data_IF_074489525718
#
_entry.id   IF_074489525718
#
_cell.length_a   1.000
_cell.length_b   1.000
_cell.length_c   1.000
_cell.angle_alpha   90.00
_cell.angle_beta   90.00
_cell.angle_gamma   90.00
#
_symmetry.space_group_name_H-M   'P 1'
#
loop_
_entity.id
_entity.type
_entity.pdbx_description
1 polymer ?
#
# COMPACT_ATOMS: atom_id res chain seq x y z
N UNK A 1 24.63 -4.11 6.80
CA UNK A 1 22.96 -4.30 5.76
C UNK A 1 22.34 -2.92 5.18
N UNK A 2 23.14 -2.09 5.57
CA UNK A 2 22.58 -1.06 4.48
C UNK A 2 22.97 -0.55 3.53
N UNK A 3 24.10 -1.57 2.70
CA UNK A 3 24.00 -1.08 1.15
C UNK A 3 22.73 -1.93 0.34
N UNK A 4 22.70 -2.78 0.59
CA UNK A 4 21.35 -3.52 0.07
C UNK A 4 19.88 -2.59 -0.09
N UNK A 5 19.57 -2.02 0.84
CA UNK A 5 18.72 -0.54 1.04
C UNK A 5 18.64 0.21 -0.28
N UNK A 6 20.08 0.95 -0.13
CA UNK A 6 20.36 1.31 -0.58
C UNK A 6 20.66 1.60 -2.32
N UNK A 7 20.42 0.45 -2.62
CA UNK A 7 20.70 -0.22 -4.14
C UNK A 7 19.40 -0.24 -4.68
N UNK A 8 18.24 -0.77 -3.69
CA UNK A 8 16.80 -1.55 -4.12
C UNK A 8 16.25 0.13 -4.25
N UNK A 9 16.68 1.18 -3.32
CA UNK A 9 16.03 2.89 -3.46
C UNK A 9 16.90 3.49 -3.89
N UNK A 10 17.53 2.87 -4.98
CA UNK A 10 18.57 3.67 -5.63
C UNK A 10 18.30 4.36 -6.88
N UNK A 11 17.47 5.50 -6.83
CA UNK A 11 16.69 6.42 -7.70
C UNK A 11 17.37 6.22 -9.28
N UNK A 12 19.00 5.69 -9.68
CA UNK A 12 19.45 4.99 -10.29
C UNK A 12 19.24 3.83 -11.06
N UNK A 13 18.80 3.00 -10.53
CA UNK A 13 17.83 1.41 -10.99
C UNK A 13 16.57 1.62 -10.91
N UNK A 14 15.96 2.66 -10.16
CA UNK A 14 14.32 2.62 -10.53
C UNK A 14 14.23 3.21 -11.77
N UNK A 15 13.02 2.50 -11.98
CA UNK A 15 12.47 3.14 -13.61
C UNK A 15 12.76 5.07 -13.98
N UNK A 16 13.53 4.88 -14.81
CA UNK A 16 13.35 6.21 -15.30
C UNK A 16 12.03 6.71 -16.48
N UNK A 17 11.31 7.34 -16.06
CA UNK A 17 10.24 7.91 -16.87
C UNK A 17 11.25 8.43 -18.19
N UNK A 18 10.35 7.85 -19.52
CA UNK A 18 11.14 7.94 -20.46
C UNK A 18 10.81 9.50 -20.56
N UNK A 19 10.14 10.05 -19.98
CA UNK A 19 10.35 11.67 -19.71
C UNK A 19 9.76 11.78 -18.29
N UNK A 20 10.95 12.58 -17.48
CA UNK A 20 11.00 13.23 -16.38
C UNK A 20 9.62 14.48 -16.24
N UNK A 21 8.66 14.78 -15.39
CA UNK A 21 8.07 16.45 -15.11
C UNK A 21 9.42 17.25 -15.70
N UNK A 22 9.16 18.43 -16.79
CA UNK A 22 9.97 18.70 -17.07
C UNK A 22 10.35 20.63 -15.88
N UNK A 23 11.37 20.37 -15.56
CA UNK A 23 11.89 21.80 -14.68
C UNK A 23 10.95 23.12 -15.40
N UNK A 24 10.40 23.41 -14.55
CA UNK A 24 9.55 24.54 -14.30
C UNK A 24 7.87 24.46 -15.23
N UNK A 25 7.97 23.54 -15.02
CA UNK A 25 6.12 23.10 -15.52
C UNK A 25 5.23 22.92 -13.71
N UNK A 26 3.86 23.22 -13.94
CA UNK A 26 3.17 23.09 -13.26
C UNK A 26 3.52 21.85 -12.34
N UNK A 27 3.13 21.01 -13.34
CA UNK A 27 2.71 19.19 -12.67
C UNK A 27 4.48 18.81 -12.32
N UNK A 28 5.83 19.57 -12.40
CA UNK A 28 6.96 19.32 -11.89
C UNK A 28 6.78 19.88 -10.42
N UNK A 29 6.72 21.37 -10.31
CA UNK A 29 6.52 22.23 -8.95
C UNK A 29 4.98 21.20 -8.06
N UNK A 30 4.08 20.77 -8.54
CA UNK A 30 3.07 19.34 -7.75
C UNK A 30 4.10 18.66 -6.80
N UNK A 31 4.34 17.96 -8.04
CA UNK A 31 5.19 16.51 -7.60
C UNK A 31 5.94 17.00 -6.24
N UNK A 32 7.07 18.63 -6.95
CA UNK A 32 8.19 18.89 -5.50
C UNK A 32 7.19 19.00 -4.08
N UNK A 33 5.95 19.96 -3.93
CA UNK A 33 5.45 20.49 -2.63
C UNK A 33 4.66 19.18 -2.54
N UNK A 34 4.47 18.36 -2.84
CA UNK A 34 4.26 16.85 -2.71
C UNK A 34 4.99 16.18 -1.98
N UNK A 35 6.33 16.22 -2.44
CA UNK A 35 7.55 15.35 -2.04
C UNK A 35 7.94 16.15 -1.21
N UNK A 36 7.79 17.24 -0.68
CA UNK A 36 8.26 18.00 0.68
C UNK A 36 7.73 18.24 1.58
N UNK A 37 6.37 18.23 1.66
CA UNK A 37 4.98 17.95 2.59
C UNK A 37 5.69 16.46 3.12
N UNK A 38 5.44 15.24 2.40
CA UNK A 38 6.12 14.09 2.78
C UNK A 38 7.25 13.98 3.51
N UNK A 39 8.27 14.57 3.41
CA UNK A 39 9.48 14.22 4.05
C UNK A 39 9.30 15.31 5.32
N UNK A 40 9.01 16.17 5.50
CA UNK A 40 8.56 17.16 6.70
C UNK A 40 7.91 16.70 7.76
N UNK A 41 7.82 15.72 7.81
CA UNK A 41 7.06 14.72 8.50
C UNK A 41 5.44 15.42 8.87
N UNK A 42 4.93 16.05 7.65
CA UNK A 42 2.97 16.72 7.95
C UNK A 42 2.37 15.40 8.32
N UNK A 43 1.57 15.69 8.86
CA UNK A 43 0.13 14.69 8.97
C UNK A 43 0.15 14.10 7.05
N UNK A 44 0.05 13.15 6.72
CA UNK A 44 -0.54 12.39 5.44
C UNK A 44 -1.61 12.27 5.20
N UNK A 45 -2.29 13.14 6.01
CA UNK A 45 -3.96 13.77 5.45
C UNK A 45 -3.94 14.56 5.10
N UNK A 46 -3.40 15.48 5.34
CA UNK A 46 -3.09 17.42 5.23
C UNK A 46 -2.48 17.12 3.71
N UNK A 47 -1.30 16.47 3.62
CA UNK A 47 -0.26 16.51 1.96
C UNK A 47 -0.73 15.73 1.53
N UNK A 48 -2.30 14.96 1.32
CA UNK A 48 -2.81 14.75 -0.05
C UNK A 48 -3.95 15.37 -0.25
N UNK A 49 -4.28 16.41 0.38
CA UNK A 49 -5.48 17.93 0.16
C UNK A 49 -4.86 18.52 -1.31
N UNK A 50 -6.03 18.39 -1.88
CA UNK A 50 -5.24 19.91 -3.54
C UNK A 50 -5.38 21.07 -2.68
N UNK A 51 -4.20 20.92 -3.07
CA UNK A 51 -3.49 22.55 -3.04
C UNK A 51 -4.83 23.88 -3.26
N UNK A 52 -4.64 24.78 -2.45
CA UNK A 52 -5.80 25.95 -2.78
C UNK A 52 -5.18 26.45 -4.55
N UNK A 53 -5.95 27.02 -5.04
CA UNK A 53 -6.03 27.03 -6.40
C UNK A 53 -5.14 26.52 -7.90
N UNK A 54 -5.08 24.92 -7.27
CA UNK A 54 -4.41 23.79 -8.20
C UNK A 54 -5.82 23.37 -8.84
N UNK A 55 -5.40 22.49 -10.13
CA UNK A 55 -6.58 21.98 -10.64
C UNK A 55 -6.00 19.98 -9.83
N UNK A 56 -7.44 20.04 -10.15
CA UNK A 56 -7.74 18.56 -9.36
C UNK A 56 -7.10 17.45 -10.60
N UNK A 57 -6.88 17.73 -11.85
CA UNK A 57 -6.75 16.61 -12.66
C UNK A 57 -5.24 16.61 -12.48
N UNK A 58 -4.49 17.34 -12.60
CA UNK A 58 -2.93 17.75 -12.21
C UNK A 58 -2.47 17.32 -11.35
N UNK A 59 -3.20 17.42 -10.16
CA UNK A 59 -3.32 16.50 -8.51
C UNK A 59 -3.16 15.33 -8.81
N UNK A 60 -4.38 14.94 -9.28
CA UNK A 60 -4.48 13.64 -9.34
C UNK A 60 -3.19 12.78 -10.34
N UNK A 61 -3.14 13.37 -11.55
CA UNK A 61 -2.04 12.80 -12.68
C UNK A 61 -0.72 12.76 -11.82
N UNK A 62 -0.44 13.59 -10.82
CA UNK A 62 1.31 14.12 -10.18
C UNK A 62 1.20 12.21 -9.04
N UNK A 63 -0.07 12.49 -8.54
CA UNK A 63 -0.13 10.94 -7.40
C UNK A 63 -0.01 9.92 -8.10
N UNK A 64 -1.03 9.85 -9.46
CA UNK A 64 -0.89 8.22 -9.53
C UNK A 64 0.37 8.11 -10.02
N UNK A 65 1.28 8.58 -10.90
CA UNK A 65 2.28 8.27 -11.42
C UNK A 65 3.28 8.13 -10.10
N UNK A 66 3.42 9.06 -9.13
CA UNK A 66 4.18 8.71 -8.33
C UNK A 66 3.89 7.41 -7.29
N UNK A 67 3.00 7.04 -7.26
CA UNK A 67 2.38 5.83 -6.18
C UNK A 67 2.93 4.48 -7.77
N UNK A 68 2.77 4.61 -8.66
CA UNK A 68 2.67 3.79 -9.78
C UNK A 68 4.64 3.71 -9.44
N UNK A 69 5.00 4.18 -9.57
CA UNK A 69 6.88 4.33 -9.65
C UNK A 69 7.18 3.94 -7.88
N UNK A 70 6.47 4.16 -6.95
CA UNK A 70 6.75 3.44 -5.73
C UNK A 70 6.53 2.23 -5.23
N UNK A 71 5.20 2.01 -6.09
CA UNK A 71 5.12 0.36 -5.78
C UNK A 71 5.54 -0.78 -6.60
N UNK A 72 6.15 0.17 -7.85
CA UNK A 72 7.08 -0.64 -8.81
C UNK A 72 8.22 -1.03 -7.64
N UNK A 73 9.09 -0.43 -7.37
CA UNK A 73 10.05 -0.15 -6.52
C UNK A 73 9.65 -1.48 -5.59
N UNK A 74 8.35 -1.39 -4.19
CA UNK A 74 8.11 -2.24 -3.46
C UNK A 74 8.15 -3.69 -3.85
N UNK A 75 7.32 -3.70 -5.05
CA UNK A 75 7.44 -5.60 -5.86
C UNK A 75 8.65 -5.43 -6.37
N UNK A 76 9.46 -4.97 -6.82
CA UNK A 76 10.90 -5.24 -6.98
C UNK A 76 11.54 -5.83 -6.15
N UNK A 77 11.60 -5.77 -4.70
CA UNK A 77 11.74 -6.27 -3.96
C UNK A 77 11.77 -7.35 -3.37
N UNK A 78 10.42 -8.01 -3.93
CA UNK A 78 9.74 -9.28 -3.64
C UNK A 78 9.74 -10.28 -4.71
N UNK A 79 10.03 -9.69 -5.95
CA UNK A 79 9.94 -10.51 -7.59
C UNK A 79 10.80 -11.36 -7.52
N UNK A 80 12.04 -11.95 -6.47
CA UNK A 80 12.48 -12.90 -7.13
C UNK A 80 12.16 -14.08 -6.07
N UNK A 81 10.88 -13.23 -5.03
CA UNK A 81 10.63 -14.51 -4.10
C UNK A 81 8.78 -15.08 -4.62
N UNK A 82 8.38 -14.20 -5.87
CA UNK A 82 7.18 -14.24 -5.97
C UNK A 82 7.59 -14.93 -7.34
N UNK A 83 7.04 -16.43 -7.43
CA UNK A 83 6.87 -17.21 -8.59
C UNK A 83 6.01 -18.50 -8.70
N UNK A 84 5.97 -18.73 -10.26
CA UNK A 84 4.37 -19.67 -10.30
C UNK A 84 4.15 -20.43 -8.89
N UNK A 85 5.20 -21.12 -8.40
CA UNK A 85 5.23 -22.02 -7.35
C UNK A 85 4.83 -21.74 -5.97
N UNK A 86 5.36 -20.36 -5.46
CA UNK A 86 4.60 -19.56 -4.74
C UNK A 86 3.49 -19.10 -4.28
N UNK A 87 3.40 -18.46 -6.11
CA UNK A 87 2.17 -17.76 -6.01
C UNK A 87 1.15 -18.52 -7.14
N UNK A 88 0.72 -19.28 -7.08
CA UNK A 88 0.21 -20.11 -8.56
C UNK A 88 -0.91 -19.10 -8.68
N UNK A 89 -1.84 -18.39 -8.03
CA UNK A 89 -2.82 -17.52 -8.36
C UNK A 89 -2.44 -16.15 -7.40
N UNK A 90 -3.04 -15.17 -8.55
CA UNK A 90 -2.83 -14.15 -7.71
C UNK A 90 -3.86 -13.75 -6.85
N UNK A 91 -3.97 -13.55 -5.50
CA UNK A 91 -4.69 -13.40 -4.57
C UNK A 91 -4.70 -12.70 -3.41
N UNK A 92 -6.07 -11.87 -2.91
CA UNK A 92 -5.67 -11.16 -1.67
C UNK A 92 -6.06 -12.36 -0.28
N UNK A 93 -5.35 -13.32 -0.14
CA UNK A 93 -5.58 -14.06 0.75
C UNK A 93 -6.94 -15.52 0.16
N UNK A 94 -6.92 -15.93 1.10
CA UNK A 94 -8.19 -17.25 0.50
C UNK A 94 -9.60 -16.60 0.24
N UNK A 95 -9.59 -15.53 0.58
CA UNK A 95 -11.47 -15.21 0.30
C UNK A 95 -11.11 -13.89 -0.62
N UNK A 96 -10.14 -13.20 -1.84
CA UNK A 96 -10.25 -12.69 -3.06
C UNK A 96 -9.13 -13.10 -3.69
N UNK A 97 -9.26 -13.56 -4.79
CA UNK A 97 -9.09 -14.12 -6.10
C UNK A 97 -9.26 -13.04 -7.40
N UNK A 98 -7.79 -12.52 -7.89
CA UNK A 98 -7.40 -11.50 -8.97
C UNK A 98 -7.54 -12.29 -10.39
N UNK A 99 -8.62 -11.77 -11.24
CA UNK A 99 -8.53 -12.71 -12.76
C UNK A 99 -8.17 -10.97 -13.69
N UNK A 100 -7.21 -11.66 -14.74
CA UNK A 100 -6.69 -10.54 -15.22
C UNK A 100 -7.94 -10.38 -16.63
N UNK A 101 -7.94 -9.28 -17.05
CA UNK A 101 -8.41 -9.37 -18.71
C UNK A 101 -8.29 -8.08 -19.35
N UNK A 102 -8.17 -8.58 -20.62
CA UNK A 102 -7.76 -7.37 -21.43
C UNK A 102 -8.60 -7.73 -22.72
N UNK A 103 -8.40 -6.65 -23.91
CA UNK A 103 -8.68 -6.73 -25.72
C UNK A 103 -7.97 -7.79 -26.35
N UNK A 104 -6.69 -7.78 -25.67
CA UNK A 104 -5.83 -9.04 -26.71
C UNK A 104 -5.45 -10.23 -26.47
N UNK A 105 -4.88 -10.51 -25.41
CA UNK A 105 -4.29 -11.96 -24.99
C UNK A 105 -5.51 -12.54 -24.09
N UNK A 106 -6.39 -11.78 -23.05
CA UNK A 106 -7.18 -12.66 -22.31
C UNK A 106 -8.13 -11.65 -22.28
N UNK A 107 -9.68 -12.51 -23.30
CA UNK A 107 -10.71 -11.87 -23.38
C UNK A 107 -11.50 -12.26 -22.76
N UNK A 108 -11.22 -12.76 -22.16
CA UNK A 108 -12.33 -13.19 -20.59
C UNK A 108 -11.53 -13.59 -19.26
N UNK A 109 -11.94 -12.96 -18.16
CA UNK A 109 -11.37 -13.28 -16.53
C UNK A 109 -10.67 -14.41 -16.36
N UNK A 110 -9.41 -14.19 -16.63
CA UNK A 110 -8.43 -15.70 -16.75
C UNK A 110 -7.59 -15.36 -14.91
N UNK A 111 -7.80 -16.20 -14.38
CA UNK A 111 -6.86 -16.72 -13.49
C UNK A 111 -5.10 -16.90 -13.75
N UNK A 112 -4.50 -16.40 -13.41
CA UNK A 112 -3.07 -15.93 -14.01
C UNK A 112 -2.34 -16.69 -12.52
N UNK A 113 -1.34 -16.86 -12.42
CA UNK A 113 -0.18 -17.12 -11.55
C UNK A 113 0.09 -15.67 -11.39
N UNK A 114 0.39 -14.98 -9.91
CA UNK A 114 0.77 -13.89 -9.15
C UNK A 114 1.83 -13.19 -10.23
N UNK A 115 3.18 -13.62 -10.40
CA UNK A 115 4.11 -12.96 -10.79
C UNK A 115 3.93 -12.34 -12.31
N UNK A 116 2.98 -13.53 -13.07
CA UNK A 116 2.98 -12.80 -14.51
C UNK A 116 1.47 -11.84 -14.71
N UNK A 117 0.66 -11.97 -13.33
CA UNK A 117 -0.55 -10.94 -13.08
C UNK A 117 0.41 -9.48 -13.16
N UNK A 118 1.27 -9.80 -12.22
CA UNK A 118 2.12 -8.30 -11.85
C UNK A 118 2.85 -7.81 -12.81
N UNK A 119 3.40 -8.77 -13.54
CA UNK A 119 4.39 -8.07 -15.25
C UNK A 119 2.59 -7.23 -15.41
N UNK A 120 2.15 -8.56 -16.27
CA UNK A 120 0.86 -7.60 -16.94
C UNK A 120 0.41 -6.39 -16.28
N UNK A 121 0.48 -6.13 -15.17
CA UNK A 121 -0.46 -5.21 -14.46
C UNK A 121 0.58 -4.13 -14.60
N UNK A 122 1.47 -4.22 -13.94
CA UNK A 122 2.77 -2.70 -14.17
C UNK A 122 3.21 -2.71 -15.72
N UNK A 123 2.86 -3.07 -16.42
CA UNK A 123 3.07 -2.94 -18.56
C UNK A 123 2.09 -2.12 -18.80
N UNK A 124 0.92 -2.14 -18.17
CA UNK A 124 -0.62 -1.90 -18.56
C UNK A 124 -0.59 -0.80 -17.78
N UNK A 125 -0.27 -0.68 -16.42
CA UNK A 125 0.10 1.10 -16.02
C UNK A 125 0.55 1.88 -16.71
N UNK A 126 2.23 1.42 -16.84
CA UNK A 126 2.66 2.01 -17.69
C UNK A 126 2.84 2.56 -18.89
N UNK A 127 2.04 1.74 -19.73
CA UNK A 127 1.31 2.09 -21.11
C UNK A 127 0.60 3.31 -21.01
N UNK A 128 -0.86 3.27 -19.66
CA UNK A 128 -1.93 4.54 -19.40
C UNK A 128 -0.62 6.05 -19.03
N UNK A 129 0.01 5.46 -18.32
CA UNK A 129 1.06 6.85 -17.94
C UNK A 129 1.70 7.28 -19.14
N UNK A 130 2.29 6.38 -19.90
CA UNK A 130 2.89 7.28 -20.56
C UNK A 130 2.01 7.85 -21.95
N UNK A 131 0.72 7.59 -21.74
CA UNK A 131 -0.02 7.95 -23.10
C UNK A 131 -0.62 8.68 -23.07
N UNK A 132 0.14 10.20 -23.90
CA UNK A 132 -0.33 11.64 -23.90
C UNK A 132 -1.50 11.99 -24.28
N UNK A 133 -2.77 11.18 -24.69
CA UNK A 133 -4.05 11.22 -24.89
C UNK A 133 -4.64 11.23 -23.40
N UNK A 134 -4.04 10.39 -22.44
CA UNK A 134 -4.52 10.31 -21.22
C UNK A 134 -4.09 11.09 -20.37
N UNK A 135 -2.55 11.34 -20.74
CA UNK A 135 -1.52 12.16 -19.26
C UNK A 135 -0.77 13.51 -20.06
N UNK A 136 -1.70 14.58 -20.53
CA UNK A 136 -1.29 15.58 -21.61
C UNK A 136 -0.36 16.33 -20.82
N UNK A 137 1.01 16.03 -21.37
CA UNK A 137 2.69 16.75 -21.00
C UNK A 137 2.60 17.97 -21.21
N UNK A 138 1.82 18.53 -21.66
CA UNK A 138 2.09 20.09 -22.15
C UNK A 138 0.88 21.21 -21.68
N UNK A 139 1.68 22.29 -21.26
CA UNK A 139 0.97 22.98 -20.75
C UNK A 139 -0.10 23.71 -21.42
N UNK A 140 -1.56 23.68 -20.74
CA UNK A 140 -2.67 24.35 -21.69
C UNK A 140 -3.29 23.00 -22.33
N UNK A 141 -2.94 21.91 -22.27
CA UNK A 141 -4.00 20.33 -22.99
C UNK A 141 -4.69 20.23 -21.82
N UNK A 142 -6.14 20.12 -22.14
CA UNK A 142 -6.73 19.43 -21.33
C UNK A 142 -7.00 18.40 -21.15
N UNK A 143 -6.78 17.27 -20.11
CA UNK A 143 -7.12 15.85 -19.59
C UNK A 143 -8.69 15.65 -20.49
N UNK A 144 -8.85 14.59 -20.84
CA UNK A 144 -9.49 13.95 -21.57
C UNK A 144 -11.16 13.43 -20.60
N UNK A 145 -11.73 14.11 -20.55
CA UNK A 145 -13.06 13.00 -20.27
C UNK A 145 -12.99 11.42 -19.47
N UNK A 146 -12.54 10.95 -19.91
CA UNK A 146 -12.14 9.97 -19.44
C UNK A 146 -10.90 9.98 -18.41
N UNK A 147 -10.67 10.90 -18.14
CA UNK A 147 -8.91 10.60 -17.36
C UNK A 147 -9.48 10.15 -15.81
N UNK A 148 -10.53 10.51 -15.26
CA UNK A 148 -10.81 9.78 -13.79
C UNK A 148 -10.90 8.37 -14.15
N UNK A 149 -12.14 7.79 -14.77
CA UNK A 149 -12.00 6.39 -15.11
C UNK A 149 -10.69 5.53 -15.16
N UNK A 150 -10.31 5.99 -16.18
CA UNK A 150 -8.68 5.46 -16.31
C UNK A 150 -7.69 5.56 -14.60
N UNK A 151 -7.45 6.66 -14.32
CA UNK A 151 -6.80 6.84 -13.04
C UNK A 151 -7.66 5.80 -11.78
N UNK A 152 -9.06 6.20 -11.26
CA UNK A 152 -9.35 5.00 -10.78
C UNK A 152 -9.54 3.30 -11.02
N UNK A 153 -9.24 2.97 -12.20
CA UNK A 153 -8.66 1.94 -13.07
C UNK A 153 -7.41 1.11 -12.93
N UNK A 154 -6.19 2.36 -12.33
CA UNK A 154 -5.04 2.71 -12.10
C UNK A 154 -4.76 2.62 -10.74
N UNK A 155 -5.32 3.04 -9.82
CA UNK A 155 -5.10 2.83 -8.57
C UNK A 155 -5.48 1.67 -7.78
N UNK A 156 -6.93 1.46 -8.51
CA UNK A 156 -7.81 -0.22 -8.17
C UNK A 156 -7.03 -0.89 -7.93
N UNK A 157 -6.11 -0.91 -9.22
CA UNK A 157 -5.31 -2.21 -9.80
C UNK A 157 -3.99 -2.07 -8.47
N UNK A 158 -3.70 -1.40 -8.56
CA UNK A 158 -1.74 -0.55 -8.05
C UNK A 158 -2.17 -1.26 -6.33
N UNK A 159 -3.75 -0.88 -6.05
CA UNK A 159 -4.20 -1.30 -4.77
C UNK A 159 -3.55 -3.32 -4.54
N UNK A 160 -4.35 -3.77 -5.34
CA UNK A 160 -3.74 -5.18 -5.71
C UNK A 160 -2.81 -5.51 -5.48
N UNK A 161 -1.45 -5.11 -5.61
CA UNK A 161 0.07 -4.72 -5.05
C UNK A 161 0.22 -4.67 -4.06
N UNK A 162 -0.19 -3.60 -3.27
CA UNK A 162 0.15 -4.04 -1.60
C UNK A 162 -0.47 -5.46 -1.36
N UNK A 163 -2.00 -5.43 -1.33
CA UNK A 163 -2.46 -6.62 -1.19
C UNK A 163 -1.79 -7.90 -0.79
N UNK A 164 -1.56 -8.19 -2.41
CA UNK A 164 -0.69 -8.92 -2.69
C UNK A 164 0.67 -9.36 -1.64
N UNK A 165 1.83 -8.31 -1.51
CA UNK A 165 2.86 -8.01 -0.80
C UNK A 165 2.40 -8.06 0.59
N UNK A 166 1.38 -7.31 0.96
CA UNK A 166 1.31 -7.30 2.65
C UNK A 166 0.33 -9.18 2.84
N UNK A 167 0.13 -9.95 2.26
CA UNK A 167 -0.42 -11.23 2.66
C UNK A 167 0.89 -12.94 2.56
N UNK A 168 1.36 -12.17 1.44
CA UNK A 168 2.14 -13.46 0.83
C UNK A 168 3.56 -13.13 1.20
N UNK A 169 3.98 -11.60 1.07
CA UNK A 169 5.85 -11.65 1.28
C UNK A 169 6.12 -10.08 2.25
N UNK A 170 5.02 -10.35 3.42
CA UNK A 170 5.10 -9.41 4.09
C UNK A 170 6.87 -10.18 5.28
N UNK A 171 6.99 -11.37 5.22
CA UNK A 171 7.97 -11.87 5.88
C UNK A 171 9.13 -11.03 4.53
N UNK A 172 9.40 -11.53 3.58
CA UNK A 172 10.30 -11.29 2.89
C UNK A 172 10.83 -9.53 2.90
N UNK A 173 9.59 -8.64 3.10
CA UNK A 173 9.93 -6.79 3.08
C UNK A 173 10.62 -6.77 4.45
N UNK A 174 10.02 -7.61 5.87
CA UNK A 174 10.26 -7.45 7.29
C UNK A 174 12.02 -7.76 7.25
N UNK A 175 12.34 -8.59 6.78
CA UNK A 175 13.73 -9.50 6.53
C UNK A 175 14.44 -8.48 5.81
N UNK A 176 14.24 -7.29 4.58
CA UNK A 176 14.91 -6.62 4.08
C UNK A 176 14.56 -5.14 5.01
N UNK A 177 14.22 -5.33 6.49
CA UNK A 177 13.69 -3.83 6.98
C UNK A 177 13.21 -2.48 5.48
N UNK A 178 12.11 -3.15 5.05
CA UNK A 178 11.51 -2.24 4.21
C UNK A 178 9.77 -1.97 4.79
N UNK A 179 9.86 -2.58 5.89
CA UNK A 179 8.44 -2.50 6.53
C UNK A 179 7.49 -1.07 6.30
N UNK A 180 8.51 -0.47 6.99
CA UNK A 180 8.39 1.21 7.27
C UNK A 180 7.96 1.75 6.20
N UNK A 181 8.71 1.55 5.35
CA UNK A 181 8.51 2.16 3.69
C UNK A 181 7.40 1.85 3.01
N UNK A 182 6.89 0.41 3.00
CA UNK A 182 5.52 -0.43 2.64
C UNK A 182 4.27 0.69 3.50
N UNK A 183 4.28 0.41 4.76
CA UNK A 183 3.61 1.19 5.44
C UNK A 183 3.35 2.55 5.45
N UNK A 184 4.44 3.51 5.09
CA UNK A 184 4.43 4.89 5.03
C UNK A 184 3.70 5.05 3.47
N UNK A 185 4.15 3.82 2.60
CA UNK A 185 4.03 4.54 1.13
C UNK A 185 1.88 3.63 0.77
N UNK A 186 1.64 2.71 1.46
CA UNK A 186 0.48 2.43 1.59
C UNK A 186 -0.20 3.50 2.51
N UNK A 187 -0.07 4.17 3.33
CA UNK A 187 -0.90 4.94 4.63
C UNK A 187 -1.13 6.03 3.77
N UNK A 188 0.34 6.40 2.79
CA UNK A 188 -0.44 7.67 1.35
C UNK A 188 -1.28 7.49 0.42
N UNK A 189 -0.99 6.43 0.14
CA UNK A 189 -2.14 5.63 -1.36
C UNK A 189 -3.89 5.90 -0.13
N UNK A 190 -3.29 5.35 0.89
CA UNK A 190 -4.96 4.92 1.19
C UNK A 190 -5.52 6.43 1.67
N UNK A 191 -4.96 7.61 2.18
CA UNK A 191 -5.31 8.65 2.30
C UNK A 191 -5.71 9.44 0.73
N UNK A 192 -4.73 9.54 0.19
CA UNK A 192 -5.48 10.01 -1.43
C UNK A 192 -6.00 9.63 -1.53
N UNK A 193 -6.58 8.00 -1.98
CA UNK A 193 -7.92 7.31 -2.66
C UNK A 193 -8.79 7.69 -1.78
N UNK A 194 -8.84 7.78 -0.50
CA UNK A 194 -10.10 8.16 0.03
C UNK A 194 -10.76 9.43 -0.19
N UNK A 195 -10.00 10.34 0.17
CA UNK A 195 -10.06 11.93 0.07
C UNK A 195 -10.46 12.36 -1.31
N UNK A 196 -10.27 11.74 -2.18
CA UNK A 196 -10.56 12.11 -3.74
C UNK A 196 -11.61 11.22 -4.02
N UNK A 197 -12.12 9.77 -3.20
CA UNK A 197 -12.82 8.53 -3.75
C UNK A 197 -12.98 7.92 -4.81
N UNK A 198 -11.17 7.46 -5.48
CA UNK A 198 -10.89 6.75 -6.34
C UNK A 198 -11.04 5.68 -6.08
N UNK A 199 -11.60 4.78 -5.10
CA UNK A 199 -11.35 3.54 -4.95
C UNK A 199 -12.78 3.10 -3.90
N UNK A 200 -13.63 2.65 -4.72
CA UNK A 200 -14.77 1.95 -3.31
C UNK A 200 -14.16 1.24 -2.31
N UNK A 201 -14.96 1.72 -1.09
CA UNK A 201 -13.94 1.39 0.02
C UNK A 201 -14.59 -0.27 -0.28
N UNK A 202 -15.15 -1.05 -0.43
CA UNK A 202 -15.51 -2.44 -0.64
C UNK A 202 -14.08 -3.15 -1.09
N UNK A 203 -13.64 -2.48 -2.07
CA UNK A 203 -12.47 -2.99 -3.07
C UNK A 203 -10.76 -2.77 -1.93
N UNK A 204 -11.39 -1.97 -1.27
CA UNK A 204 -10.52 -1.94 0.35
C UNK A 204 -10.24 -2.96 1.25
N UNK A 205 -11.62 -3.87 1.57
CA UNK A 205 -11.59 -4.50 2.31
C UNK A 205 -10.47 -5.63 3.00
N UNK A 206 -9.66 -5.58 1.97
CA UNK A 206 -9.07 -7.00 2.49
C UNK A 206 -7.38 -6.66 2.93
N UNK A 207 -7.75 -5.19 3.09
CA UNK A 207 -6.73 -4.23 3.75
C UNK A 207 -6.86 -3.83 5.27
N UNK A 208 -8.53 -3.44 5.03
CA UNK A 208 -8.87 -2.83 6.26
C UNK A 208 -8.53 -4.00 7.82
N UNK A 209 -8.56 -5.19 7.21
CA UNK A 209 -8.31 -6.01 8.88
C UNK A 209 -6.94 -6.31 9.11
N UNK A 210 -5.86 -6.61 8.18
CA UNK A 210 -4.79 -6.20 8.43
C UNK A 210 -3.96 -5.00 8.79
N UNK A 211 -4.63 -3.42 8.73
CA UNK A 211 -4.23 -2.88 9.39
C UNK A 211 -4.45 -2.76 10.94
N UNK A 212 -5.30 -3.50 10.86
CA UNK A 212 -5.78 -3.47 12.62
C UNK A 212 -4.80 -4.19 13.42
N UNK A 213 -4.38 -5.32 12.38
CA UNK A 213 -3.22 -6.16 12.76
C UNK A 213 -2.33 -5.78 13.10
N UNK A 214 -1.46 -4.89 12.13
CA UNK A 214 0.13 -3.88 12.09
C UNK A 214 -0.33 -3.48 13.27
N UNK A 215 -1.31 -2.64 14.00
CA UNK A 215 -1.39 -1.82 15.14
C UNK A 215 -1.21 -2.58 15.97
N UNK A 216 -1.82 -4.19 16.59
CA UNK A 216 -1.88 -5.07 17.62
C UNK A 216 -0.22 -5.29 18.03
N UNK A 217 0.65 -5.09 16.78
CA UNK A 217 1.95 -5.70 16.64
C UNK A 217 2.95 -4.63 17.13
N UNK A 218 2.46 -3.55 16.84
CA UNK A 218 3.38 -2.58 17.12
C UNK A 218 3.31 -1.86 18.68
N UNK A 219 1.95 -2.24 19.02
CA UNK A 219 2.24 -1.99 20.55
C UNK A 219 2.77 -3.01 21.78
N UNK A 220 2.99 -4.30 21.26
CA UNK A 220 3.76 -5.08 21.34
C UNK A 220 5.52 -5.04 21.47
N UNK A 221 5.62 -3.74 21.00
CA UNK A 221 7.33 -3.48 21.31
C UNK A 221 6.82 -2.03 21.82
N UNK A 222 6.77 -2.13 22.84
CA UNK A 222 6.44 -1.18 23.81
C UNK A 222 8.21 -0.41 23.85
N UNK A 223 8.26 1.17 23.00
CA UNK A 223 8.18 2.35 24.02
C UNK A 223 8.69 3.39 22.79
N UNK A 224 7.85 3.37 21.62
CA UNK A 224 8.22 4.37 20.28
C UNK A 224 6.70 4.95 19.89
N UNK A 225 5.63 4.71 20.30
CA UNK A 225 4.12 5.10 20.11
C UNK A 225 4.01 6.18 21.59
N UNK A 226 4.35 7.46 21.01
CA UNK A 226 4.53 8.55 21.68
C UNK A 226 3.31 9.25 20.75
N UNK A 227 2.14 8.61 21.07
CA UNK A 227 0.65 9.42 20.65
C UNK A 227 0.24 9.72 19.31
N UNK A 228 -1.30 9.66 19.38
CA UNK A 228 -2.12 9.75 18.37
C UNK A 228 -1.50 9.04 17.06
N UNK A 229 -1.71 8.63 16.33
CA UNK A 229 -2.54 8.00 15.03
C UNK A 229 -3.06 6.42 14.82
N UNK A 230 -3.46 5.69 15.89
CA UNK A 230 -3.62 4.31 15.65
C UNK A 230 -5.13 4.02 14.79
N UNK A 231 -5.17 3.30 13.46
CA UNK A 231 -6.48 3.20 12.23
C UNK A 231 -7.72 2.57 13.43
N UNK A 232 -7.56 2.32 14.76
CA UNK A 232 -8.78 1.73 15.16
C UNK A 232 -9.71 1.93 16.34
N UNK A 233 -10.26 3.25 15.66
CA UNK A 233 -11.01 3.91 16.24
C UNK A 233 -12.41 3.29 15.78
N UNK A 234 -12.69 1.45 15.43
CA UNK A 234 -13.92 1.42 15.38
C UNK A 234 -13.46 -0.51 16.04
N UNK A 235 -14.41 -0.39 17.37
CA UNK A 235 -13.81 -1.77 18.58
C UNK A 235 -15.12 -2.16 18.03
N UNK A 236 -15.46 -3.19 17.17
CA UNK A 236 -15.97 -4.45 17.01
C UNK A 236 -14.99 -5.30 16.74
N UNK A 237 -15.01 -6.34 17.19
CA UNK A 237 -14.13 -8.03 16.94
C UNK A 237 -12.94 -8.12 17.28
N UNK A 238 -12.53 -7.85 18.47
CA UNK A 238 -11.87 -8.25 19.49
C UNK A 238 -11.19 -9.64 19.68
N UNK A 239 -12.10 -10.78 19.32
CA UNK A 239 -12.00 -12.07 19.72
C UNK A 239 -11.77 -13.20 18.83
N UNK A 240 -11.69 -12.91 17.08
CA UNK A 240 -11.49 -13.67 16.13
C UNK A 240 -10.21 -13.66 15.60
N UNK A 241 -9.46 -12.63 15.82
CA UNK A 241 -8.10 -12.58 15.38
C UNK A 241 -7.39 -13.23 16.20
N UNK A 242 -7.24 -13.73 17.19
CA UNK A 242 -6.31 -14.35 18.03
C UNK A 242 -6.57 -15.57 17.81
N UNK A 243 -7.24 -16.30 17.16
CA UNK A 243 -7.26 -17.49 16.47
C UNK A 243 -6.66 -18.37 15.23
N UNK A 244 -6.65 -16.95 14.20
CA UNK A 244 -5.91 -17.09 13.29
C UNK A 244 -4.25 -17.29 13.67
N UNK A 245 -3.79 -16.47 14.16
CA UNK A 245 -2.34 -16.56 14.22
C UNK A 245 -1.48 -17.45 15.12
N UNK A 246 -2.66 -18.29 15.77
CA UNK A 246 -2.57 -19.24 17.22
C UNK A 246 -1.98 -20.64 15.91
N UNK A 247 -2.66 -20.68 14.84
CA UNK A 247 -3.16 -21.87 14.37
C UNK A 247 -1.79 -21.94 12.89
N UNK A 248 -1.26 -21.25 12.43
CA UNK A 248 -0.42 -20.64 11.31
C UNK A 248 1.00 -20.46 11.80
N UNK A 249 1.07 -20.17 12.81
CA UNK A 249 2.60 -19.81 13.83
C UNK A 249 2.51 -21.05 14.32
N UNK A 250 3.30 -22.08 14.14
CA UNK A 250 4.09 -23.02 14.62
C UNK A 250 5.35 -23.05 15.41
N UNK A 251 5.14 -21.59 16.69
CA UNK A 251 6.38 -21.54 17.51
C UNK A 251 6.12 -21.97 18.36
N UNK A 252 7.07 -23.37 19.06
CA UNK A 252 7.06 -24.06 19.49
C UNK A 252 7.44 -22.88 20.94
N UNK A 253 6.82 -22.38 21.97
CA UNK A 253 7.50 -21.63 22.88
C UNK A 253 7.92 -23.19 23.90
N UNK A 254 9.09 -23.20 24.00
CA UNK A 254 9.76 -24.02 25.16
C UNK A 254 9.83 -23.29 26.03
N UNK A 255 9.43 -23.01 27.04
CA UNK A 255 8.85 -22.66 28.65
C UNK A 255 10.02 -21.31 28.93
N UNK A 256 9.36 -20.37 29.75
CA UNK A 256 9.93 -20.32 30.78
C UNK A 256 8.89 -19.79 31.55
N UNK A 257 8.80 -20.78 32.61
CA UNK A 257 7.79 -20.59 33.99
C UNK A 257 7.74 -19.46 34.73
N UNK A 258 6.30 -19.71 35.44
CA UNK A 258 6.76 -18.34 36.52
C UNK A 258 5.88 -17.22 36.50
N UNK A 259 4.74 -16.78 36.25
CA UNK A 259 3.81 -16.50 37.66
C UNK A 259 2.22 -15.95 37.04
N UNK A 260 1.92 -16.77 37.33
CA UNK A 260 0.18 -16.73 37.56
C UNK A 260 -0.05 -15.66 38.54
N UNK A 261 -0.58 -14.34 38.46
CA UNK A 261 -1.23 -13.61 39.63
C UNK A 261 -2.91 -14.06 38.74
N UNK A 262 -3.93 -14.12 39.57
CA UNK A 262 -5.22 -14.46 39.45
C UNK A 262 -5.50 -13.53 39.91
N UNK A 263 -6.61 -12.94 39.53
CA UNK A 263 -7.62 -11.80 39.71
C UNK A 263 -9.20 -12.38 40.02
N UNK A 264 -8.88 -12.27 41.42
CA UNK A 264 -9.81 -13.24 42.48
C UNK A 264 -8.97 -12.32 44.08
N UNK A 265 -9.75 -11.58 44.04
CA UNK A 265 -10.19 -10.36 45.78
C UNK A 265 -10.01 -9.34 45.26
N UNK A 266 -11.33 -8.88 45.28
CA UNK A 266 -11.73 -7.80 44.99
C UNK A 266 -13.16 -7.55 45.22
N UNK A 267 -13.74 -8.17 46.43
CA UNK A 267 -15.03 -7.94 47.25
C UNK A 267 -15.02 -8.82 48.35
N UNK A 268 -14.66 -8.09 49.07
CA UNK A 268 -15.27 -7.65 50.78
C UNK A 268 -14.42 -6.60 51.27
N UNK A 269 -14.43 -5.62 51.79
CA UNK A 269 -14.76 -4.95 52.98
C UNK A 269 -15.49 -3.64 52.57
N UNK A 270 -16.71 -3.90 52.86
CA UNK A 270 -17.98 -2.83 52.98
C UNK A 270 -18.71 -3.02 54.56
N UNK A 271 -17.70 -2.71 55.56
CA UNK A 271 -18.31 -2.45 56.96
C UNK A 271 -17.50 -2.71 58.12
N UNK A 272 -18.37 -0.58 58.69
CA UNK A 272 -17.66 -0.50 60.07
C UNK A 272 -16.43 0.63 60.10
#
# INVERSE_FOLDING_TARGET
>A
MSLALKQVFNKDRTFRPKRRFEPGTQRFELHKKAQASLNAGLDLKLAVQLPHGEDLNDWVAVHVVDFFNRINLIYGTISDSCTDQTCPVMSGGPKYEYRWQDEQRYKRPTALPAPTYMSLLMDWIEMQINNEQIFPTNVGTPFPKSFFQVAKKILSRLFRVFVHVYIHHFDRVSQMGAEAHVNTCYKHFYYFVTEFNLIDHKELEPLVSVCVCACVWMDTLQNLCVESDCMCSHQFYFVSICNFIFKYINIEFKGQDSKKRSYKDREEDVSL
#
